data_IF_285944006989
#
_entry.id   IF_285944006989
#
_cell.length_a   1.000
_cell.length_b   1.000
_cell.length_c   1.000
_cell.angle_alpha   90.00
_cell.angle_beta   90.00
_cell.angle_gamma   90.00
#
_symmetry.space_group_name_H-M   'P 1'
#
loop_
_entity.id
_entity.type
_entity.pdbx_description
1 polymer ?
#
# COMPACT_ATOMS: atom_id res chain seq x y z
N UNK A 1 29.80 -28.44 3.89
CA UNK A 1 28.26 -28.20 2.77
C UNK A 1 28.28 -29.05 1.66
N UNK A 2 27.10 -29.57 2.08
CA UNK A 2 26.92 -30.51 0.37
C UNK A 2 26.84 -29.78 -0.86
N UNK A 3 27.49 -30.37 -1.60
CA UNK A 3 27.15 -29.87 -3.06
C UNK A 3 26.02 -30.06 -3.73
N UNK A 4 25.22 -28.77 -3.66
CA UNK A 4 23.82 -29.28 -4.03
C UNK A 4 23.93 -29.77 -5.74
N UNK A 5 23.68 -30.83 -6.35
CA UNK A 5 24.02 -31.51 -7.22
C UNK A 5 22.43 -31.20 -8.47
N UNK A 6 22.55 -30.29 -8.81
CA UNK A 6 21.32 -30.57 -10.02
C UNK A 6 20.74 -31.47 -10.43
N UNK A 7 19.56 -31.81 -10.74
CA UNK A 7 19.14 -33.50 -11.37
C UNK A 7 19.26 -33.56 -12.94
N UNK A 8 19.90 -34.50 -13.28
CA UNK A 8 20.73 -34.56 -14.74
C UNK A 8 19.55 -33.96 -16.03
N UNK A 9 18.41 -34.04 -15.70
CA UNK A 9 17.45 -33.59 -16.63
C UNK A 9 17.38 -32.09 -17.00
N UNK A 10 18.03 -31.09 -15.57
CA UNK A 10 18.12 -29.87 -15.74
C UNK A 10 19.20 -29.72 -16.20
N UNK A 11 20.27 -30.44 -16.62
CA UNK A 11 21.56 -30.29 -16.93
C UNK A 11 21.52 -30.34 -18.45
N UNK A 12 20.26 -30.88 -19.22
CA UNK A 12 20.28 -31.21 -20.60
C UNK A 12 19.42 -30.37 -20.91
N UNK A 13 18.90 -28.87 -20.20
CA UNK A 13 17.49 -28.35 -20.95
C UNK A 13 18.38 -26.80 -22.05
N UNK A 14 18.02 -26.92 -23.34
CA UNK A 14 18.74 -25.59 -23.87
C UNK A 14 18.39 -24.55 -23.11
N UNK A 15 19.45 -23.57 -23.06
CA UNK A 15 19.63 -22.28 -22.10
C UNK A 15 18.07 -21.66 -23.08
N UNK A 16 17.57 -21.49 -21.91
CA UNK A 16 16.34 -20.94 -22.83
C UNK A 16 16.06 -18.97 -22.01
N UNK A 17 16.75 -18.52 -22.91
CA UNK A 17 16.90 -17.20 -22.91
C UNK A 17 17.81 -16.87 -24.20
N UNK A 18 17.64 -14.77 -24.18
CA UNK A 18 18.92 -14.40 -24.77
C UNK A 18 19.78 -14.36 -23.67
N UNK A 19 20.74 -14.33 -24.10
CA UNK A 19 22.45 -13.82 -23.59
C UNK A 19 22.19 -12.57 -22.28
N UNK A 20 21.43 -12.32 -21.25
CA UNK A 20 21.42 -11.05 -20.12
C UNK A 20 22.15 -10.66 -20.36
N UNK A 21 23.84 -10.92 -20.42
CA UNK A 21 25.25 -10.14 -20.47
C UNK A 21 24.93 -8.92 -20.95
N UNK A 22 24.59 -8.78 -22.19
CA UNK A 22 23.69 -7.31 -22.69
C UNK A 22 23.08 -6.76 -22.33
N UNK A 23 23.51 -5.80 -20.68
CA UNK A 23 22.59 -4.97 -20.60
C UNK A 23 22.51 -4.18 -20.96
N UNK A 24 21.42 -3.47 -21.78
CA UNK A 24 21.44 -2.73 -22.75
C UNK A 24 21.08 -1.22 -21.56
N UNK A 25 21.88 -0.38 -21.86
CA UNK A 25 22.02 0.96 -20.69
C UNK A 25 20.33 1.89 -21.15
N UNK A 26 19.78 1.50 -22.22
CA UNK A 26 18.78 1.98 -22.70
C UNK A 26 17.19 1.41 -22.00
N UNK A 27 17.44 0.25 -21.50
CA UNK A 27 16.55 -0.46 -20.71
C UNK A 27 16.98 -0.44 -19.24
N UNK A 28 17.87 0.05 -18.60
CA UNK A 28 18.18 1.03 -17.45
C UNK A 28 17.41 2.19 -17.56
N UNK A 29 17.53 2.93 -18.53
CA UNK A 29 17.37 4.46 -18.03
C UNK A 29 15.66 4.36 -18.27
N UNK A 30 15.16 3.53 -19.01
CA UNK A 30 13.81 3.38 -19.18
C UNK A 30 13.19 3.17 -17.96
N UNK A 31 13.66 1.82 -17.04
CA UNK A 31 13.40 1.56 -15.63
C UNK A 31 13.49 2.28 -14.59
N UNK A 32 14.83 2.98 -15.12
CA UNK A 32 14.50 4.67 -14.05
C UNK A 32 13.89 5.47 -14.30
N UNK A 33 13.08 5.87 -15.10
CA UNK A 33 12.07 6.59 -15.35
C UNK A 33 10.82 6.23 -15.20
N UNK A 34 11.06 4.80 -14.87
CA UNK A 34 9.39 4.47 -14.56
C UNK A 34 9.60 4.41 -13.13
N UNK A 35 10.28 4.08 -12.79
CA UNK A 35 10.48 4.01 -11.02
C UNK A 35 10.18 5.58 -10.36
N UNK A 36 11.20 6.50 -11.13
CA UNK A 36 10.55 8.18 -11.11
C UNK A 36 9.68 8.42 -10.71
N UNK A 37 8.88 8.10 -11.72
CA UNK A 37 7.33 8.11 -12.07
C UNK A 37 6.40 7.94 -10.71
N UNK A 38 6.85 6.46 -10.77
CA UNK A 38 6.10 5.56 -9.69
C UNK A 38 6.40 6.64 -8.27
N UNK A 39 7.77 6.54 -7.95
CA UNK A 39 8.10 8.20 -7.05
C UNK A 39 7.43 8.82 -6.69
N UNK A 40 7.06 9.98 -7.39
CA UNK A 40 6.50 11.15 -7.86
C UNK A 40 5.04 10.94 -7.61
N UNK A 41 4.50 10.35 -8.10
CA UNK A 41 2.88 9.53 -7.54
C UNK A 41 2.89 9.52 -6.65
N UNK A 42 3.54 8.62 -5.76
CA UNK A 42 3.20 8.24 -4.67
C UNK A 42 3.65 9.59 -3.08
N UNK A 43 4.83 10.09 -3.70
CA UNK A 43 5.11 11.28 -3.01
C UNK A 43 3.89 12.05 -3.19
N UNK A 44 3.58 12.66 -4.34
CA UNK A 44 1.92 13.65 -4.83
C UNK A 44 0.64 12.94 -3.99
N UNK A 45 0.61 11.85 -3.56
CA UNK A 45 -0.62 10.94 -3.00
C UNK A 45 -0.31 11.31 -1.59
N UNK A 46 0.81 11.07 -1.15
CA UNK A 46 0.97 10.85 0.30
C UNK A 46 1.06 12.32 0.95
N UNK A 47 1.14 13.28 0.23
CA UNK A 47 1.34 14.74 0.38
C UNK A 47 -0.47 15.08 0.21
N UNK A 48 -0.92 15.20 -0.61
CA UNK A 48 -2.32 15.68 -0.99
C UNK A 48 -3.36 15.36 0.45
N UNK A 49 -4.44 16.65 0.22
CA UNK A 49 -5.37 16.42 1.00
C UNK A 49 -4.60 17.80 2.57
N UNK A 50 -4.87 17.34 3.54
CA UNK A 50 -4.50 19.06 4.85
C UNK A 50 -3.57 18.42 4.91
N UNK A 51 -2.68 19.51 4.87
CA UNK A 51 -1.21 19.27 5.66
C UNK A 51 -1.04 18.91 7.09
N UNK A 52 0.26 18.24 7.24
CA UNK A 52 0.83 17.44 8.47
C UNK A 52 0.96 18.33 9.42
N UNK A 53 1.34 19.80 9.11
CA UNK A 53 1.36 20.86 10.24
C UNK A 53 0.05 21.47 10.76
N UNK A 54 -0.96 21.41 10.04
CA UNK A 54 -2.54 21.71 10.25
C UNK A 54 -3.38 20.53 10.51
N UNK A 55 -2.80 19.46 10.55
CA UNK A 55 -3.48 18.35 11.87
C UNK A 55 -2.44 18.61 12.75
N UNK A 56 -1.01 18.70 13.27
CA UNK A 56 -0.30 18.66 14.28
C UNK A 56 -0.75 19.56 14.91
N UNK A 57 -0.86 21.35 14.45
CA UNK A 57 -1.95 21.97 15.47
C UNK A 57 -2.97 21.88 15.80
N UNK A 58 -3.84 21.20 15.37
CA UNK A 58 -5.20 20.89 16.07
C UNK A 58 -5.13 19.56 16.56
N UNK A 59 -3.76 19.31 17.36
CA UNK A 59 -3.41 17.81 17.96
C UNK A 59 -3.88 16.45 17.34
N UNK A 60 -3.65 16.49 16.18
CA UNK A 60 -4.19 15.15 15.51
C UNK A 60 -2.92 14.67 15.05
N UNK A 61 -2.52 13.36 15.05
CA UNK A 61 -0.97 12.99 14.13
C UNK A 61 -1.91 12.48 12.65
N UNK A 62 -1.14 12.40 11.80
CA UNK A 62 -1.12 12.23 10.37
C UNK A 62 -1.29 10.08 10.60
N UNK A 63 -2.02 9.72 9.74
CA UNK A 63 -1.80 7.86 9.40
C UNK A 63 -0.35 7.46 9.55
N UNK A 64 0.23 8.30 8.74
CA UNK A 64 1.86 7.63 8.67
C UNK A 64 2.86 7.91 9.93
N UNK A 65 2.54 9.16 10.52
CA UNK A 65 3.17 9.47 11.94
C UNK A 65 2.83 8.45 13.01
N UNK A 66 1.50 8.02 12.81
CA UNK A 66 0.94 6.92 14.13
C UNK A 66 1.76 5.56 13.15
N UNK A 67 2.06 5.21 11.75
CA UNK A 67 2.58 4.19 11.33
C UNK A 67 3.84 3.83 11.88
N UNK A 68 4.69 5.14 12.16
CA UNK A 68 5.91 4.85 11.91
C UNK A 68 6.31 5.02 13.49
N UNK A 69 5.52 5.97 14.46
CA UNK A 69 5.62 5.59 16.08
C UNK A 69 5.28 3.46 16.43
N UNK A 70 3.89 3.29 15.64
CA UNK A 70 4.22 2.51 16.23
C UNK A 70 4.70 0.71 15.69
N UNK A 71 5.63 1.21 14.24
CA UNK A 71 6.05 -0.43 13.94
C UNK A 71 7.94 -0.23 14.37
N UNK A 72 8.69 -0.95 14.37
CA UNK A 72 9.75 -1.36 14.34
C UNK A 72 10.75 -0.30 13.18
N UNK A 73 11.55 0.40 13.94
CA UNK A 73 12.32 1.31 12.79
C UNK A 73 12.65 0.29 11.95
N UNK A 74 12.72 0.88 10.37
CA UNK A 74 13.31 0.34 9.16
C UNK A 74 12.58 -0.97 8.93
N UNK A 75 11.12 -1.24 9.16
CA UNK A 75 10.31 -2.29 8.96
C UNK A 75 9.56 -2.16 8.19
N UNK A 76 8.75 -0.46 7.86
CA UNK A 76 7.77 -0.40 7.14
C UNK A 76 7.74 -0.76 5.87
N UNK A 77 7.24 -1.45 5.14
CA UNK A 77 6.67 -1.98 3.50
C UNK A 77 5.63 -1.64 3.30
N UNK A 78 5.05 -0.56 2.03
CA UNK A 78 3.77 0.09 2.02
C UNK A 78 3.24 -0.89 0.88
N UNK A 79 2.24 -1.37 0.76
CA UNK A 79 1.46 -2.03 0.09
C UNK A 79 0.02 -1.53 -1.02
N UNK A 80 0.28 -1.59 -1.85
CA UNK A 80 -0.79 -0.60 -3.25
C UNK A 80 -0.79 0.31 -3.07
N UNK A 81 0.53 0.77 -2.82
CA UNK A 81 0.68 2.83 -2.80
C UNK A 81 -0.16 3.48 -3.67
N UNK A 82 -0.44 2.93 -4.94
CA UNK A 82 -1.01 3.72 -6.42
C UNK A 82 -2.25 3.03 -6.34
N UNK A 83 -2.79 2.34 -5.47
CA UNK A 83 -4.23 2.39 -5.66
C UNK A 83 -5.25 3.23 -5.74
N UNK A 84 -5.54 4.18 -6.49
CA UNK A 84 -6.60 5.02 -7.20
C UNK A 84 -7.99 4.62 -8.06
N UNK A 85 -8.91 3.53 -7.87
CA UNK A 85 -9.54 2.64 -9.23
C UNK A 85 -10.83 4.04 -9.29
N UNK A 86 -10.57 4.77 -8.51
CA UNK A 86 -11.60 5.90 -8.81
C UNK A 86 -11.59 7.03 -9.27
N UNK A 87 -10.05 6.75 -9.97
CA UNK A 87 -9.14 8.39 -9.94
C UNK A 87 -9.32 9.70 -8.96
N UNK A 88 -9.09 9.28 -8.09
CA UNK A 88 -9.37 10.52 -7.18
C UNK A 88 -8.27 11.41 -7.31
N UNK A 89 -9.05 12.89 -7.21
CA UNK A 89 -7.60 14.02 -7.41
C UNK A 89 -6.80 14.00 -5.89
N UNK A 90 -7.40 13.23 -4.86
CA UNK A 90 -6.72 12.92 -3.73
C UNK A 90 -5.30 12.14 -3.94
N UNK A 91 -4.95 11.31 -5.57
CA UNK A 91 -4.10 9.96 -5.63
C UNK A 91 -4.25 9.09 -4.76
N UNK A 92 -5.16 9.06 -3.87
CA UNK A 92 -5.55 7.59 -3.82
C UNK A 92 -6.67 7.23 -2.99
N UNK A 93 -7.39 6.63 -2.33
CA UNK A 93 -8.58 6.13 -1.80
C UNK A 93 -8.54 6.39 -0.22
N UNK A 94 -7.89 7.52 0.30
CA UNK A 94 -7.54 7.84 1.94
C UNK A 94 -7.55 6.54 2.65
N UNK A 95 -6.82 5.58 2.40
CA UNK A 95 -6.09 4.35 2.97
C UNK A 95 -4.85 3.92 2.84
N UNK A 96 -3.84 4.12 3.98
CA UNK A 96 -2.29 3.78 3.77
C UNK A 96 -2.40 2.33 4.93
N UNK A 97 -1.72 1.49 3.96
CA UNK A 97 -1.60 -0.10 4.35
C UNK A 97 -0.21 -0.58 4.03
N UNK A 98 0.13 -1.81 4.71
CA UNK A 98 1.69 -2.19 4.45
C UNK A 98 1.94 -3.35 5.31
N UNK A 99 2.82 -3.74 5.68
CA UNK A 99 3.33 -4.44 6.55
C UNK A 99 4.61 -3.93 7.41
N UNK A 100 4.42 -4.44 8.73
CA UNK A 100 5.61 -3.61 9.31
C UNK A 100 5.70 -4.47 10.36
N UNK A 101 6.94 -4.61 11.49
CA UNK A 101 7.55 -5.27 12.74
C UNK A 101 6.72 -4.28 14.07
N UNK A 102 6.33 -5.25 14.67
CA UNK A 102 5.73 -4.46 16.31
C UNK A 102 6.26 -5.59 17.01
N UNK A 103 7.57 -4.79 18.05
CA UNK A 103 8.12 -5.42 18.86
C UNK A 103 8.59 -7.29 17.99
N UNK A 104 9.29 -7.35 17.00
CA UNK A 104 9.39 -7.97 16.27
C UNK A 104 8.95 -8.91 15.70
N UNK A 105 7.37 -8.57 15.83
CA UNK A 105 6.52 -9.61 14.79
C UNK A 105 5.83 -8.73 14.16
N UNK A 106 5.98 -9.48 12.74
CA UNK A 106 5.34 -8.97 11.61
C UNK A 106 3.91 -9.04 11.96
N UNK A 107 3.41 -7.54 11.33
CA UNK A 107 1.61 -7.56 11.53
C UNK A 107 1.23 -6.73 9.85
N UNK A 108 0.00 -6.64 9.70
CA UNK A 108 -0.50 -6.38 8.37
C UNK A 108 -1.04 -4.80 8.83
N UNK A 109 -0.68 -3.29 8.67
CA UNK A 109 -0.94 -2.43 9.67
C UNK A 109 -1.84 -1.93 8.24
N UNK A 110 -3.29 -1.20 8.76
CA UNK A 110 -3.96 -0.90 7.62
C UNK A 110 -4.66 0.59 8.70
N UNK A 111 -4.54 1.86 8.06
CA UNK A 111 -4.68 3.17 8.61
C UNK A 111 -5.72 4.00 7.77
N UNK A 112 -6.86 4.67 8.47
CA UNK A 112 -7.00 5.67 7.32
C UNK A 112 -6.48 7.26 7.39
N UNK A 113 -6.21 7.86 6.46
CA UNK A 113 -5.46 8.54 6.18
C UNK A 113 -6.56 9.86 6.59
N UNK A 114 -6.35 10.32 7.42
CA UNK A 114 -6.72 11.87 7.89
C UNK A 114 -6.71 12.72 7.69
N UNK A 115 -5.84 13.11 6.72
CA UNK A 115 -5.44 13.85 5.73
C UNK A 115 -6.44 14.16 4.76
N UNK A 116 -7.11 13.26 4.19
CA UNK A 116 -7.72 13.27 2.88
C UNK A 116 -9.27 13.21 3.50
N UNK A 117 -10.26 13.99 3.11
CA UNK A 117 -11.73 14.42 3.93
C UNK A 117 -11.71 13.83 5.52
N UNK A 118 -10.71 14.20 6.43
CA UNK A 118 -10.41 13.73 7.80
C UNK A 118 -11.24 12.13 7.81
N UNK A 119 -10.52 11.52 7.17
CA UNK A 119 -10.74 9.67 6.79
C UNK A 119 -12.49 9.42 6.82
N UNK A 120 -12.75 10.41 5.84
CA UNK A 120 -14.19 9.81 5.14
C UNK A 120 -14.15 8.54 4.60
N UNK A 121 -15.57 7.82 4.52
CA UNK A 121 -15.34 6.52 4.28
C UNK A 121 -15.79 7.50 2.38
N UNK A 122 -14.88 6.49 1.42
CA UNK A 122 -14.99 6.97 0.02
C UNK A 122 -15.44 5.60 -0.53
N UNK A 123 -15.77 5.51 -2.24
CA UNK A 123 -15.65 4.40 -2.98
C UNK A 123 -14.19 3.91 -3.17
N UNK A 124 -14.33 2.31 -3.06
CA UNK A 124 -13.14 1.57 -3.33
C UNK A 124 -12.02 1.73 -1.99
N UNK A 125 -12.56 2.25 -0.78
CA UNK A 125 -12.16 1.84 0.24
C UNK A 125 -12.34 0.46 0.53
N UNK A 126 -13.08 -0.05 0.17
CA UNK A 126 -13.56 -1.24 0.74
C UNK A 126 -12.53 -2.43 0.21
N UNK A 127 -12.68 -2.28 -1.38
CA UNK A 127 -11.39 -2.90 -1.80
C UNK A 127 -10.29 -3.01 -1.60
N UNK A 128 -10.06 -1.90 -0.68
CA UNK A 128 -8.06 -1.05 -0.49
C UNK A 128 -8.19 -2.09 0.96
N UNK A 129 -9.21 -2.39 2.18
CA UNK A 129 -9.22 -2.59 3.19
C UNK A 129 -9.62 -4.53 3.37
N UNK A 130 -10.07 -4.96 2.46
CA UNK A 130 -10.56 -6.42 1.62
C UNK A 130 -8.95 -6.98 0.98
N UNK A 131 -8.22 -6.19 0.42
CA UNK A 131 -6.88 -6.54 -0.22
C UNK A 131 -6.16 -6.64 1.01
N UNK A 132 -5.93 -5.58 1.99
CA UNK A 132 -5.01 -5.88 3.42
C UNK A 132 -5.88 -6.85 4.39
N UNK A 133 -6.70 -7.26 4.34
CA UNK A 133 -7.41 -8.34 5.58
C UNK A 133 -7.09 -9.86 4.65
N UNK A 134 -7.36 -9.78 3.41
CA UNK A 134 -6.72 -11.08 2.53
C UNK A 134 -4.97 -11.06 2.55
N UNK A 135 -4.43 -9.81 2.79
CA UNK A 135 -2.76 -10.28 2.59
C UNK A 135 -2.08 -10.80 4.19
N UNK A 136 -3.01 -10.58 5.56
CA UNK A 136 -2.83 -10.69 6.97
C UNK A 136 -3.33 -12.34 6.95
N UNK A 137 -4.09 -12.38 6.55
CA UNK A 137 -4.67 -14.37 6.64
C UNK A 137 -3.82 -15.03 5.80
N UNK A 138 -3.62 -14.27 4.31
CA UNK A 138 -2.60 -15.49 3.43
C UNK A 138 -1.49 -15.76 4.40
N UNK A 139 -1.25 -14.51 5.33
CA UNK A 139 0.35 -14.81 5.52
C UNK A 139 0.55 -14.91 7.16
N UNK A 140 -0.73 -15.47 7.70
CA UNK A 140 -1.00 -15.75 9.02
C UNK A 140 -0.99 -14.80 9.77
N UNK A 141 -0.36 -13.84 9.64
CA UNK A 141 -0.09 -12.58 10.93
C UNK A 141 -0.98 -11.48 11.04
N UNK A 142 -1.11 -11.12 11.94
CA UNK A 142 -1.94 -10.02 12.75
C UNK A 142 -2.09 -9.09 12.24
N UNK A 143 -3.68 -8.15 12.18
CA UNK A 143 -4.27 -7.22 11.59
C UNK A 143 -4.28 -6.22 11.94
N UNK A 144 -3.39 -4.90 12.09
CA UNK A 144 -3.96 -3.78 13.17
C UNK A 144 -4.41 -2.37 11.97
N UNK A 145 -5.37 -2.13 12.80
CA UNK A 145 -6.37 -1.11 12.11
C UNK A 145 -6.32 0.13 13.03
N UNK A 146 -5.72 1.12 12.17
CA UNK A 146 -5.63 2.54 12.84
C UNK A 146 -6.76 3.44 12.59
N UNK A 147 -7.56 3.34 12.70
CA UNK A 147 -8.69 4.04 11.87
C UNK A 147 -9.18 5.30 12.73
N UNK A 148 -9.57 6.52 11.61
CA UNK A 148 -10.03 7.48 12.14
C UNK A 148 -10.64 8.04 10.69
N UNK A 149 -12.12 7.97 11.40
CA UNK A 149 -13.51 7.79 10.06
C UNK A 149 -14.71 9.05 10.68
N UNK A 150 -14.55 9.98 10.04
CA UNK A 150 -15.33 10.90 10.17
C UNK A 150 -17.02 10.77 9.47
N UNK A 151 -17.10 9.76 9.12
CA UNK A 151 -18.24 8.89 8.49
C UNK A 151 -18.07 8.81 6.81
N UNK A 152 -19.46 8.97 6.25
CA UNK A 152 -19.66 8.29 4.83
C UNK A 152 -19.32 10.11 3.74
N UNK A 153 -18.68 9.78 2.92
CA UNK A 153 -18.62 10.79 1.51
C UNK A 153 -20.26 11.24 1.24
N UNK A 154 -21.06 11.53 2.06
CA UNK A 154 -22.72 12.27 1.69
C UNK A 154 -23.12 11.83 0.04
N UNK A 155 -22.48 12.62 -0.30
CA UNK A 155 -22.96 12.70 -2.30
C UNK A 155 -22.10 11.85 -3.26
N UNK A 156 -21.75 10.51 -2.23
CA UNK A 156 -21.57 9.19 -2.68
C UNK A 156 -21.74 8.12 -2.25
N UNK A 157 -22.64 8.43 -1.25
CA UNK A 157 -23.15 7.23 -0.34
C UNK A 157 -24.08 6.33 -1.12
N UNK A 158 -24.24 6.39 -2.24
CA UNK A 158 -25.05 5.12 -2.56
C UNK A 158 -23.92 3.94 -3.52
N UNK A 159 -23.00 4.65 -3.83
CA UNK A 159 -21.49 3.68 -4.18
C UNK A 159 -20.91 3.27 -2.63
N UNK A 160 -21.25 3.31 -2.00
CA UNK A 160 -20.75 3.19 0.01
C UNK A 160 -21.41 2.17 0.51
N UNK A 161 -22.69 2.28 0.53
CA UNK A 161 -23.57 1.52 1.68
C UNK A 161 -23.62 0.12 1.06
N UNK A 162 -24.15 -0.48 2.11
CA UNK A 162 -24.16 -2.12 1.88
C UNK A 162 -24.65 -2.51 0.68
N UNK A 163 -24.51 -4.11 -0.03
CA UNK A 163 -25.25 -4.23 -1.38
C UNK A 163 -24.29 -3.97 -2.16
N UNK A 164 -23.38 -3.16 -2.39
CA UNK A 164 -22.35 -2.82 -3.50
C UNK A 164 -21.18 -3.05 -2.98
N UNK A 165 -20.21 -3.36 -3.95
CA UNK A 165 -19.13 -4.03 -3.80
C UNK A 165 -17.45 -2.82 -3.34
N UNK A 166 -18.43 -1.64 -2.60
CA UNK A 166 -17.88 -0.73 -2.49
C UNK A 166 -18.20 -0.18 -0.86
N UNK A 167 -18.79 -1.20 -0.63
CA UNK A 167 -19.99 -0.48 0.67
C UNK A 167 -19.26 -1.54 1.76
N UNK A 168 -18.55 -1.84 1.94
CA UNK A 168 -17.46 -1.98 3.25
C UNK A 168 -18.08 -3.57 4.10
N UNK A 169 -18.85 -4.26 3.53
CA UNK A 169 -19.76 -5.79 3.84
C UNK A 169 -18.33 -6.95 4.49
N UNK A 170 -18.45 -7.52 5.58
CA UNK A 170 -17.45 -8.44 5.57
C UNK A 170 -17.68 -9.38 4.64
#
# INVERSE_FOLDING_TARGET
MSEYSMPSYFQSMPVIGKDLSAFHEDNAAEIQAVEQEIHEIREAALEAGKSTEALNESGQWTAMQRIMELVDEGTWCPLNSLYNPQDNKNGSVGIVKGLGRIDGKWAVIIASDNKKLAGAWVPGQADSLLRGSDTAKRLRIPLVYVLNCSGVKLDEQEKVYPNRRGGGTP
#
